data_IF_008626558391
#
_entry.id   IF_008626558391
#
_cell.length_a   1.000
_cell.length_b   1.000
_cell.length_c   1.000
_cell.angle_alpha   90.00
_cell.angle_beta   90.00
_cell.angle_gamma   90.00
#
_symmetry.space_group_name_H-M   'P 1'
#
loop_
_entity.id
_entity.type
_entity.pdbx_description
1 polymer ?
#
# COMPACT_ATOMS: atom_id res chain seq x y z
N UNK A 1 -6.69 16.19 -3.73
CA UNK A 1 -6.27 14.75 -3.20
C UNK A 1 -4.95 14.67 -3.08
N UNK A 2 -4.33 14.44 -1.57
CA UNK A 2 -3.24 14.03 -1.09
C UNK A 2 -2.78 12.50 -2.10
N UNK A 3 -1.48 12.06 -2.54
CA UNK A 3 -1.38 11.60 -3.41
C UNK A 3 -0.22 10.46 -3.03
N UNK A 4 0.38 10.76 -1.79
CA UNK A 4 1.26 10.17 -0.87
C UNK A 4 0.83 10.18 0.61
N UNK A 5 1.21 9.16 1.20
CA UNK A 5 0.73 9.15 2.63
C UNK A 5 2.24 9.14 3.38
N UNK A 6 3.19 10.01 4.33
CA UNK A 6 4.07 9.67 5.07
C UNK A 6 3.41 8.98 6.52
N UNK A 7 3.83 8.04 6.96
CA UNK A 7 3.78 7.39 7.69
C UNK A 7 5.15 7.15 8.74
N UNK A 8 5.20 8.04 10.30
CA UNK A 8 6.28 7.92 10.86
C UNK A 8 6.15 6.96 11.73
N UNK A 9 6.89 5.98 12.08
CA UNK A 9 6.74 5.05 13.18
C UNK A 9 7.85 5.16 14.10
N UNK A 10 8.05 5.06 15.42
CA UNK A 10 9.04 5.60 16.27
C UNK A 10 10.10 3.79 16.41
N UNK A 11 10.02 3.12 15.44
CA UNK A 11 10.64 1.89 15.14
C UNK A 11 11.28 1.54 14.51
N UNK A 12 12.69 0.69 14.26
CA UNK A 12 13.29 0.33 13.31
C UNK A 12 12.32 -0.60 12.45
N UNK A 13 11.53 -1.24 11.30
CA UNK A 13 11.03 -1.45 10.66
C UNK A 13 11.50 -1.40 9.49
N UNK A 14 12.20 -2.75 8.73
CA UNK A 14 12.11 -2.72 7.17
C UNK A 14 11.11 -3.54 6.47
N UNK A 15 9.72 -3.26 6.97
CA UNK A 15 8.72 -3.66 6.26
C UNK A 15 7.42 -3.37 7.21
N UNK A 16 5.83 -2.82 7.11
CA UNK A 16 5.56 -1.85 7.58
C UNK A 16 5.18 -3.06 8.65
N UNK A 17 5.53 -4.08 9.08
CA UNK A 17 4.62 -5.22 10.27
C UNK A 17 5.97 -5.89 11.07
N UNK A 18 7.45 -6.16 10.21
CA UNK A 18 8.39 -6.49 10.47
C UNK A 18 9.46 -5.33 11.18
N UNK A 19 9.71 -5.28 12.92
CA UNK A 19 10.59 -4.79 13.42
C UNK A 19 11.84 -5.70 13.48
N UNK A 20 13.10 -4.35 12.95
CA UNK A 20 14.34 -4.63 13.27
C UNK A 20 14.59 -5.42 15.06
N UNK A 21 15.01 -5.81 15.34
CA UNK A 21 14.89 -6.30 16.71
C UNK A 21 15.90 -4.93 17.29
N UNK A 22 16.74 -4.53 17.05
CA UNK A 22 18.40 -4.41 17.28
C UNK A 22 18.71 -2.82 17.07
N UNK A 23 18.52 -2.09 18.04
CA UNK A 23 19.25 -0.83 18.10
C UNK A 23 17.78 0.66 18.17
N UNK A 24 17.79 1.31 18.42
CA UNK A 24 16.81 2.72 18.12
C UNK A 24 17.06 3.61 16.84
N UNK A 25 16.09 3.66 16.56
CA UNK A 25 15.48 4.50 15.05
C UNK A 25 14.40 4.88 15.04
N UNK A 26 13.58 5.45 13.62
CA UNK A 26 12.82 5.55 13.22
C UNK A 26 12.78 5.01 12.02
N UNK A 27 11.63 4.87 11.37
CA UNK A 27 11.05 4.21 9.84
C UNK A 27 9.83 5.09 9.35
N UNK A 28 10.46 5.91 8.50
CA UNK A 28 9.41 6.71 7.10
C UNK A 28 8.66 5.71 6.45
N UNK A 29 7.42 5.32 6.30
CA UNK A 29 7.21 4.56 5.42
C UNK A 29 6.21 5.81 3.88
N UNK A 30 6.29 5.29 3.10
CA UNK A 30 5.75 6.12 1.81
C UNK A 30 4.57 4.98 1.15
N UNK A 31 3.25 5.81 1.13
CA UNK A 31 2.56 5.18 0.78
C UNK A 31 1.58 5.96 -0.18
N UNK A 32 1.41 5.31 -1.57
CA UNK A 32 0.22 5.54 -2.50
C UNK A 32 -1.04 5.79 -2.24
N UNK A 33 -1.83 6.94 -2.11
CA UNK A 33 -3.09 7.04 -1.90
C UNK A 33 -4.01 6.81 -2.45
N UNK A 34 -3.57 6.97 -3.67
CA UNK A 34 -4.63 6.62 -4.80
C UNK A 34 -3.88 5.71 -5.97
N UNK A 35 -3.74 4.36 -5.99
CA UNK A 35 -3.18 3.59 -6.48
C UNK A 35 -3.87 3.38 -8.27
N UNK A 36 -3.39 3.29 -9.16
CA UNK A 36 -3.98 2.86 -10.61
C UNK A 36 -3.89 1.37 -10.58
N UNK A 37 -2.94 0.99 -10.02
CA UNK A 37 -3.20 -0.43 -10.49
C UNK A 37 -4.21 -1.05 -9.48
N UNK A 38 -4.64 -2.33 -10.33
CA UNK A 38 -6.33 -3.13 -9.58
C UNK A 38 -5.90 -4.75 -9.42
N UNK A 39 -5.86 -4.87 -8.47
CA UNK A 39 -6.02 -6.55 -8.14
C UNK A 39 -7.29 -6.99 -8.15
N UNK A 40 -7.52 -8.24 -7.67
CA UNK A 40 -9.05 -8.50 -7.81
C UNK A 40 -8.67 -9.70 -6.77
N UNK A 41 -9.68 -10.20 -6.16
CA UNK A 41 -10.20 -11.67 -5.69
C UNK A 41 -11.10 -12.26 -6.14
N UNK A 42 -10.74 -13.71 -6.01
CA UNK A 42 -12.15 -14.74 -6.91
C UNK A 42 -11.82 -15.86 -5.59
N UNK A 43 -12.69 -16.95 -5.88
CA UNK A 43 -13.03 -18.15 -5.54
C UNK A 43 -11.75 -19.13 -5.86
N UNK A 44 -11.36 -19.62 -5.15
CA UNK A 44 -10.08 -20.84 -5.57
C UNK A 44 -11.12 -21.87 -6.18
N UNK A 45 -12.16 -22.22 -5.67
CA UNK A 45 -13.17 -23.27 -6.33
C UNK A 45 -14.54 -23.68 -4.82
N UNK A 46 -15.14 -24.52 -5.61
CA UNK A 46 -16.64 -24.31 -4.93
C UNK A 46 -16.63 -24.96 -3.51
N UNK A 47 -15.14 -25.10 -2.97
CA UNK A 47 -15.20 -25.64 -1.22
C UNK A 47 -15.08 -24.24 -0.55
N UNK A 48 -15.93 -23.94 0.57
CA UNK A 48 -15.96 -22.93 1.21
C UNK A 48 -15.10 -22.69 1.82
N UNK A 49 -14.09 -23.80 2.10
CA UNK A 49 -12.82 -23.85 3.22
C UNK A 49 -11.60 -23.52 2.64
N UNK A 50 -12.05 -23.54 1.08
CA UNK A 50 -10.60 -22.59 0.68
C UNK A 50 -10.47 -21.67 0.36
N UNK A 51 -8.97 -21.46 0.64
CA UNK A 51 -8.32 -19.69 0.67
C UNK A 51 -8.99 -19.51 -0.57
N UNK A 52 -9.56 -18.01 -0.75
CA UNK A 52 -9.09 -17.09 -1.80
C UNK A 52 -8.02 -16.98 -2.84
N UNK A 53 -8.46 -16.83 -4.02
CA UNK A 53 -6.97 -16.68 -4.76
C UNK A 53 -7.36 -14.57 -4.70
N UNK A 54 -6.32 -14.34 -4.09
CA UNK A 54 -6.01 -12.72 -3.94
C UNK A 54 -5.04 -12.13 -5.05
N UNK A 55 -5.13 -11.61 -5.69
CA UNK A 55 -3.79 -10.93 -6.32
C UNK A 55 -3.85 -9.34 -6.28
N UNK A 56 -2.99 -9.46 -5.89
CA UNK A 56 -3.18 -7.96 -5.31
C UNK A 56 -2.67 -6.47 -6.48
N UNK A 57 -1.78 -7.68 -7.52
CA UNK A 57 -1.40 -7.06 -8.89
C UNK A 57 -0.68 -5.38 -9.05
N UNK A 58 0.11 -5.44 -7.82
CA UNK A 58 1.12 -4.01 -7.08
C UNK A 58 1.67 -3.55 -8.50
N UNK A 59 1.92 -2.48 -8.44
CA UNK A 59 2.93 -1.53 -9.64
C UNK A 59 2.50 -2.59 -11.29
N UNK A 60 1.04 -2.51 -11.45
CA UNK A 60 1.22 -3.22 -12.32
C UNK A 60 0.62 -1.43 -13.70
N UNK A 61 0.15 -0.59 -12.97
CA UNK A 61 0.42 0.81 -13.65
C UNK A 61 1.75 0.85 -13.05
N UNK A 62 2.65 1.99 -14.06
CA UNK A 62 3.62 2.20 -14.11
C UNK A 62 3.72 3.72 -12.83
N UNK A 63 2.76 4.48 -13.31
CA UNK A 63 2.55 5.91 -12.06
C UNK A 63 2.71 5.51 -10.85
N UNK A 64 1.94 4.62 -10.06
CA UNK A 64 2.60 3.97 -8.90
C UNK A 64 3.65 3.94 -8.54
N UNK A 65 4.31 3.52 -9.34
CA UNK A 65 6.02 3.13 -9.51
C UNK A 65 6.65 4.80 -8.97
N UNK A 66 6.33 5.10 -9.67
CA UNK A 66 6.86 6.70 -9.92
C UNK A 66 6.74 7.46 -9.14
N UNK A 67 4.91 7.31 -8.66
CA UNK A 67 4.81 8.00 -7.15
C UNK A 67 6.00 7.66 -5.77
N UNK A 68 5.86 6.50 -5.59
CA UNK A 68 6.91 5.77 -4.59
C UNK A 68 8.21 6.15 -4.89
N UNK A 69 8.78 6.15 -5.92
CA UNK A 69 10.01 6.45 -6.06
C UNK A 69 10.21 8.33 -5.67
N UNK A 70 9.35 8.87 -6.12
CA UNK A 70 8.95 10.57 -5.50
C UNK A 70 9.08 10.54 -4.04
N UNK A 71 8.31 9.77 -3.47
CA UNK A 71 7.76 9.81 -1.96
C UNK A 71 9.25 9.44 -1.64
N UNK A 72 10.06 8.19 -1.86
CA UNK A 72 11.31 7.97 -0.91
C UNK A 72 12.29 9.07 -1.30
N UNK A 73 12.33 9.38 -2.25
CA UNK A 73 13.30 11.11 -2.52
C UNK A 73 12.63 11.95 -1.32
N UNK A 74 11.50 12.17 -1.25
CA UNK A 74 10.41 13.09 -0.49
C UNK A 74 11.39 12.83 0.89
N UNK A 75 11.39 11.65 1.48
CA UNK A 75 11.50 11.02 2.74
C UNK A 75 12.95 11.39 2.82
N UNK A 76 14.18 11.21 1.70
CA UNK A 76 14.93 11.50 2.20
C UNK A 76 15.59 12.77 2.27
N UNK A 77 14.94 13.60 1.69
CA UNK A 77 15.06 15.03 1.93
C UNK A 77 14.07 15.69 3.41
N UNK A 78 13.44 15.07 3.44
CA UNK A 78 12.92 15.13 4.66
C UNK A 78 13.78 15.08 6.22
N UNK A 79 14.19 13.72 5.81
CA UNK A 79 15.66 13.51 6.85
C UNK A 79 16.98 14.19 7.04
N UNK A 80 17.16 14.87 5.70
CA UNK A 80 18.13 15.61 5.88
C UNK A 80 17.90 17.02 6.52
N UNK A 81 16.90 17.24 6.87
CA UNK A 81 15.89 18.66 7.26
C UNK A 81 17.15 19.04 9.01
N UNK A 82 17.13 19.76 9.22
CA UNK A 82 17.70 20.09 10.75
C UNK A 82 16.78 19.32 12.25
N UNK A 83 15.52 19.56 12.06
CA UNK A 83 14.88 18.70 12.89
C UNK A 83 15.37 17.58 12.79
N UNK A 84 15.92 16.35 11.98
CA UNK A 84 15.93 14.93 11.46
C UNK A 84 17.13 14.42 11.67
N UNK A 85 18.22 15.60 10.96
CA UNK A 85 19.45 15.25 10.74
C UNK A 85 20.67 15.42 12.38
N UNK A 86 19.93 16.13 12.77
CA UNK A 86 20.94 15.87 14.27
C UNK A 86 20.31 15.27 14.84
N UNK A 87 19.44 14.10 15.21
CA UNK A 87 19.24 13.03 15.77
C UNK A 87 19.51 11.30 14.57
N UNK A 88 19.30 11.74 13.87
CA UNK A 88 19.81 10.61 13.05
C UNK A 88 21.14 10.55 12.38
N UNK A 89 21.59 8.88 12.72
CA UNK A 89 23.35 8.70 12.41
C UNK A 89 23.15 8.54 10.58
N UNK A 90 21.95 8.03 10.41
CA UNK A 90 21.79 7.65 8.93
C UNK A 90 21.19 6.85 8.40
N UNK A 91 20.68 6.32 7.15
CA UNK A 91 19.83 5.75 6.49
C UNK A 91 20.63 4.49 6.69
N UNK A 92 19.59 3.35 7.15
CA UNK A 92 19.61 1.90 7.00
C UNK A 92 19.14 0.85 6.43
N UNK A 93 17.91 1.59 5.67
CA UNK A 93 16.91 0.95 4.78
C UNK A 93 16.26 1.75 3.92
N UNK A 94 16.77 2.24 2.64
CA UNK A 94 17.34 1.00 1.57
C UNK A 94 18.76 1.42 1.53
N UNK A 95 19.56 2.24 2.64
CA UNK A 95 20.58 2.76 2.73
C UNK A 95 21.21 3.56 1.82
N UNK A 96 22.64 4.28 1.76
CA UNK A 96 22.97 5.11 0.80
C UNK A 96 23.52 4.29 -0.45
N UNK A 97 23.51 3.38 -0.79
CA UNK A 97 24.15 2.65 -1.52
C UNK A 97 22.94 3.21 -3.33
N UNK A 98 21.71 2.59 -2.80
CA UNK A 98 20.44 2.49 -3.23
C UNK A 98 20.18 4.09 -3.53
N UNK A 99 20.52 4.90 -4.80
CA UNK A 99 20.71 6.45 -5.56
C UNK A 99 19.95 6.33 -6.45
N UNK A 100 20.54 5.67 -7.89
CA UNK A 100 19.72 5.76 -9.24
C UNK A 100 18.33 5.42 -8.57
N UNK A 101 18.18 5.85 -10.35
CA UNK A 101 16.33 5.70 -10.90
C UNK A 101 16.13 4.12 -10.46
N UNK A 102 16.98 3.29 -11.39
CA UNK A 102 16.66 1.88 -11.54
C UNK A 102 17.10 1.21 -9.88
N UNK A 103 18.22 1.49 -9.44
CA UNK A 103 18.45 0.99 -8.20
C UNK A 103 17.07 1.34 -7.06
N UNK A 104 16.62 2.61 -7.53
CA UNK A 104 15.62 2.83 -6.39
C UNK A 104 14.14 2.18 -6.34
N UNK A 105 13.71 1.70 -7.41
CA UNK A 105 12.68 0.98 -8.49
C UNK A 105 12.75 -0.15 -8.45
N UNK A 106 13.76 -0.95 -8.66
CA UNK A 106 14.69 -2.07 -7.92
C UNK A 106 14.29 -2.81 -6.44
N UNK A 107 14.47 -1.86 -5.94
CA UNK A 107 14.22 -2.01 -4.28
C UNK A 107 13.09 -1.55 -3.43
N UNK A 108 12.16 -0.87 -4.52
CA UNK A 108 10.78 -0.68 -4.02
C UNK A 108 10.03 -1.91 -4.78
N UNK A 109 10.52 -2.38 -6.05
CA UNK A 109 9.73 -3.90 -6.09
C UNK A 109 9.56 -4.90 -5.37
N UNK A 110 11.12 -4.96 -4.57
CA UNK A 110 11.34 -6.12 -3.65
C UNK A 110 10.87 -6.18 -2.11
N UNK A 111 10.60 -4.82 -2.07
CA UNK A 111 10.15 -4.28 -0.59
C UNK A 111 8.89 -3.75 -0.54
N UNK A 112 8.21 -3.63 -1.04
CA UNK A 112 6.66 -3.04 -1.25
C UNK A 112 5.60 -4.30 -0.47
N UNK A 113 5.18 -3.49 -0.15
CA UNK A 113 3.97 -4.05 0.61
C UNK A 113 2.60 -3.19 1.00
N UNK A 114 1.77 -4.30 1.77
CA UNK A 114 0.14 -3.24 2.04
C UNK A 114 0.38 -2.68 3.25
N UNK A 115 -0.27 -1.82 3.37
CA UNK A 115 -0.62 -0.90 4.85
C UNK A 115 -2.04 -1.42 5.17
N UNK A 116 -2.78 -2.46 4.46
CA UNK A 116 -3.74 -3.78 5.06
C UNK A 116 -4.95 -2.62 5.03
N UNK A 117 -5.40 -1.61 4.38
CA UNK A 117 -6.51 -0.85 3.83
C UNK A 117 -6.75 -1.27 2.41
N UNK A 118 -7.31 -2.09 1.87
CA UNK A 118 -7.80 -2.19 0.39
C UNK A 118 -9.13 -2.15 0.81
N UNK A 119 -9.60 -1.34 -0.37
CA UNK A 119 -11.03 -0.91 -0.67
C UNK A 119 -11.11 -1.26 -2.40
N UNK A 120 -12.59 -1.37 -2.27
CA UNK A 120 -12.99 -1.52 -3.77
C UNK A 120 -13.16 -3.42 -4.00
N UNK A 121 -13.18 -4.02 -3.56
CA UNK A 121 -13.09 -5.44 -3.85
C UNK A 121 -14.59 -5.58 -3.70
N UNK A 122 -15.40 -5.32 -3.07
CA UNK A 122 -16.86 -5.08 -2.90
C UNK A 122 -17.26 -4.13 -3.69
N UNK A 123 -16.87 -2.96 -4.54
CA UNK A 123 -17.40 -1.74 -4.54
C UNK A 123 -18.43 -1.72 -5.33
N UNK A 124 -19.01 -0.26 -4.11
CA UNK A 124 -20.85 0.05 -4.77
C UNK A 124 -20.92 0.81 -6.44
N UNK A 125 -22.23 0.42 -6.85
CA UNK A 125 -22.32 0.87 -8.28
C UNK A 125 -23.43 -0.06 -8.77
N UNK A 126 -23.81 0.48 -10.28
CA UNK A 126 -24.14 0.02 -11.59
C UNK A 126 -23.97 -0.91 -12.11
N UNK A 127 -22.42 -0.91 -12.37
CA UNK A 127 -21.56 -1.29 -13.51
C UNK A 127 -21.50 -3.15 -13.12
N UNK A 128 -20.76 -3.68 -14.43
CA UNK A 128 -21.15 -4.61 -14.36
C UNK A 128 -19.87 -5.66 -13.19
N UNK A 129 -18.49 -4.61 -12.87
CA UNK A 129 -18.22 -5.24 -11.34
C UNK A 129 -18.17 -4.44 -10.36
N UNK A 130 -20.01 -4.12 -10.01
CA UNK A 130 -19.97 -3.25 -8.89
C UNK A 130 -20.76 -4.73 -7.87
N UNK A 131 -20.53 -5.02 -6.99
CA UNK A 131 -20.96 -6.06 -5.75
C UNK A 131 -22.26 -5.37 -4.90
N UNK A 132 -22.36 -4.60 -4.66
CA UNK A 132 -23.51 -3.80 -4.41
C UNK A 132 -23.97 -2.75 -4.81
N UNK A 133 -25.08 -2.14 -4.75
CA UNK A 133 -25.52 -1.11 -4.91
C UNK A 133 -25.58 0.14 -3.86
N UNK A 134 -26.21 1.10 -3.91
CA UNK A 134 -26.17 2.29 -3.48
C UNK A 134 -26.92 2.15 -2.18
N UNK A 135 -27.39 1.00 -1.41
CA UNK A 135 -27.64 0.83 -0.05
C UNK A 135 -26.88 -0.81 0.53
N UNK A 136 -26.00 -0.71 -0.19
CA UNK A 136 -25.31 -1.81 0.18
C UNK A 136 -25.37 -3.31 0.38
N UNK A 137 -26.61 -3.70 -0.44
CA UNK A 137 -27.06 -4.65 -0.95
C UNK A 137 -27.02 -5.53 -1.79
N UNK A 138 -26.37 -6.68 -2.17
CA UNK A 138 -25.26 -7.32 -2.82
C UNK A 138 -26.18 -7.68 -3.89
N UNK A 139 -25.97 -7.44 -5.34
CA UNK A 139 -26.54 -7.46 -6.56
C UNK A 139 -26.78 -8.87 -6.66
N UNK A 140 -28.10 -9.23 -7.21
CA UNK A 140 -28.17 -10.19 -7.03
C UNK A 140 -28.95 -11.56 -5.62
N UNK A 141 -28.64 -10.89 -4.70
CA UNK A 141 -29.44 -11.59 -3.26
C UNK A 141 -29.80 -11.06 -2.58
N UNK A 142 -31.16 -11.52 -1.76
CA UNK A 142 -31.72 -11.12 -0.69
C UNK A 142 -30.92 -11.20 0.45
N UNK A 143 -31.30 -10.11 1.44
CA UNK A 143 -31.09 -10.26 2.32
C UNK A 143 -29.59 -9.76 3.13
N UNK A 144 -28.67 -9.78 1.52
CA UNK A 144 -27.39 -10.13 2.27
C UNK A 144 -26.99 -8.19 1.72
N UNK A 145 -25.56 -7.66 2.50
CA UNK A 145 -25.23 -6.29 2.60
C UNK A 145 -24.01 -6.83 2.75
N UNK A 146 -22.96 -5.68 2.18
CA UNK A 146 -21.40 -5.55 2.90
C UNK A 146 -21.36 -3.69 2.83
N UNK A 147 -21.24 -3.61 4.04
CA UNK A 147 -20.66 -2.03 4.95
C UNK A 147 -19.38 -2.21 5.18
N UNK A 148 -18.00 -2.12 4.42
CA UNK A 148 -16.94 -1.90 5.05
C UNK A 148 -16.34 -1.03 3.93
N UNK A 149 -15.03 -0.71 4.29
CA UNK A 149 -14.13 0.25 3.14
C UNK A 149 -14.24 -0.60 1.76
N UNK A 150 -14.26 -1.83 1.70
CA UNK A 150 -13.99 -2.41 0.23
C UNK A 150 -14.97 -2.18 -0.65
N UNK A 151 -16.41 -1.34 -0.20
CA UNK A 151 -17.68 -0.96 -0.83
C UNK A 151 -17.58 0.30 -1.14
N UNK A 152 -16.25 1.21 -0.91
CA UNK A 152 -15.90 2.41 -1.29
C UNK A 152 -15.37 1.88 -2.70
N UNK A 153 -15.84 2.42 -3.19
CA UNK A 153 -16.06 3.48 -5.50
C UNK A 153 -14.12 3.76 -5.18
N UNK A 154 -13.26 3.02 -6.25
CA UNK A 154 -11.58 3.05 -6.16
C UNK A 154 -11.52 3.33 -7.44
#
# INVERSE_FOLDING_TARGET
MPELGLIVAPALKNQPQRLIPVGHGISLHVAVMHPQSRGRVRLNSADPHDKPLIDANFLSHPEDLRKLVAGLRLVRQLAATRAFSQRLKGELVPGPQVQSQEQIEQWIRQHLGTVFHPVGSCKMGHDELAVVDDQLRVHGLQGLRVADARSCRA
#
